data_IF_884804388173
#
_entry.id   IF_884804388173
#
_cell.length_a   1.000
_cell.length_b   1.000
_cell.length_c   1.000
_cell.angle_alpha   90.00
_cell.angle_beta   90.00
_cell.angle_gamma   90.00
#
_symmetry.space_group_name_H-M   'P 1'
#
loop_
_entity.id
_entity.type
_entity.pdbx_description
1 polymer ?
#
# COMPACT_ATOMS: atom_id res chain seq x y z
N UNK A 1 -7.49 -8.43 11.20
CA UNK A 1 -6.31 -7.55 10.99
C UNK A 1 -6.06 -6.25 11.46
N UNK A 2 -5.49 -6.07 12.96
CA UNK A 2 -5.44 -4.94 13.10
C UNK A 2 -4.48 -3.75 12.30
N UNK A 3 -4.59 -2.71 12.72
CA UNK A 3 -3.50 -1.91 11.57
C UNK A 3 -2.30 -2.44 11.77
N UNK A 4 -1.52 -2.24 10.71
CA UNK A 4 -0.10 -3.31 10.45
C UNK A 4 1.15 -2.29 11.37
N UNK A 5 1.79 -3.75 12.52
CA UNK A 5 2.76 -3.74 13.02
C UNK A 5 4.21 -2.56 12.25
N UNK A 6 4.14 -3.12 11.17
CA UNK A 6 5.16 -2.82 10.03
C UNK A 6 5.22 -1.56 9.88
N UNK A 7 4.24 -0.41 9.89
CA UNK A 7 3.58 0.97 9.72
C UNK A 7 4.21 1.93 11.02
N UNK A 8 3.58 1.10 12.25
CA UNK A 8 4.17 1.83 13.40
C UNK A 8 6.01 1.78 13.58
N UNK A 9 6.45 0.72 13.06
CA UNK A 9 8.04 0.26 13.62
C UNK A 9 8.75 1.58 12.06
N UNK A 10 8.29 1.73 10.99
CA UNK A 10 8.88 2.54 9.47
C UNK A 10 8.59 3.86 9.73
N UNK A 11 7.58 4.60 10.57
CA UNK A 11 7.38 6.13 10.82
C UNK A 11 6.07 6.36 11.93
N UNK A 12 6.49 6.84 12.88
CA UNK A 12 6.05 7.71 14.15
C UNK A 12 4.28 8.29 13.53
N UNK A 13 2.89 7.61 13.78
CA UNK A 13 2.24 8.39 13.28
C UNK A 13 1.35 8.07 12.02
N UNK A 14 1.78 7.18 11.11
CA UNK A 14 1.71 7.08 9.72
C UNK A 14 0.72 6.27 10.14
N UNK A 15 0.65 5.04 10.99
CA UNK A 15 -0.67 4.00 11.70
C UNK A 15 -1.71 4.59 12.04
N UNK A 16 -2.05 6.07 12.48
CA UNK A 16 -3.05 6.82 12.73
C UNK A 16 -3.89 7.23 11.96
N UNK A 17 -2.86 7.77 10.51
CA UNK A 17 -3.18 8.15 9.26
C UNK A 17 -4.14 7.59 8.36
N UNK A 18 -3.41 6.09 8.39
CA UNK A 18 -3.91 5.33 7.63
C UNK A 18 -5.38 4.58 8.46
N UNK A 19 -5.66 4.79 9.87
CA UNK A 19 -6.80 4.21 10.27
C UNK A 19 -7.66 5.64 10.01
N UNK A 20 -7.58 6.96 10.04
CA UNK A 20 -8.38 7.68 9.96
C UNK A 20 -8.81 8.09 8.35
N UNK A 21 -7.68 7.51 7.96
CA UNK A 21 -7.98 7.14 5.85
C UNK A 21 -9.05 6.23 5.76
N UNK A 22 -9.10 5.29 6.27
CA UNK A 22 -9.80 3.64 6.40
C UNK A 22 -11.48 4.45 6.69
N UNK A 23 -11.39 5.23 8.27
CA UNK A 23 -12.68 5.52 8.41
C UNK A 23 -13.13 6.87 7.26
N UNK A 24 -12.63 7.46 6.56
CA UNK A 24 -13.02 8.36 6.09
C UNK A 24 -13.68 8.02 4.41
N UNK A 25 -12.62 6.80 3.93
CA UNK A 25 -13.19 6.54 2.93
C UNK A 25 -14.42 5.36 2.95
N UNK A 26 -14.88 4.96 4.15
CA UNK A 26 -15.80 3.93 4.70
C UNK A 26 -15.39 2.69 3.83
N UNK A 27 -14.32 2.36 3.93
CA UNK A 27 -14.04 1.15 3.78
C UNK A 27 -14.52 -0.05 4.27
N UNK A 28 -15.52 -1.17 3.66
CA UNK A 28 -15.89 -2.31 4.10
C UNK A 28 -14.96 -3.25 4.69
N UNK A 29 -15.27 -3.81 5.36
CA UNK A 29 -14.42 -4.75 6.40
C UNK A 29 -13.38 -6.29 5.72
N UNK A 30 -13.91 -6.08 4.39
CA UNK A 30 -13.03 -6.85 2.96
C UNK A 30 -12.49 -6.28 2.79
N UNK A 31 -12.77 -4.46 2.31
CA UNK A 31 -11.62 -3.77 1.69
C UNK A 31 -10.52 -3.91 2.59
N UNK A 32 -10.93 -3.40 3.70
CA UNK A 32 -9.80 -2.83 4.73
C UNK A 32 -8.87 -3.35 5.02
N UNK A 33 -9.40 -5.20 5.04
CA UNK A 33 -8.24 -6.28 5.19
C UNK A 33 -7.75 -6.57 4.30
N UNK A 34 -7.77 -6.14 2.97
CA UNK A 34 -7.17 -6.42 1.55
C UNK A 34 -6.23 -5.27 1.85
N UNK A 35 -6.32 -3.76 2.12
CA UNK A 35 -5.73 -2.98 1.90
C UNK A 35 -4.64 -3.03 3.32
N UNK A 36 -5.18 -3.40 4.34
CA UNK A 36 -4.06 -3.84 5.73
C UNK A 36 -2.56 -4.61 4.97
N UNK A 37 -3.52 -5.97 4.64
CA UNK A 37 -2.75 -6.58 4.30
C UNK A 37 -1.60 -6.51 3.38
N UNK A 38 -1.63 -5.73 2.14
CA UNK A 38 -0.64 -5.19 1.11
C UNK A 38 0.08 -3.89 1.63
N UNK A 39 -0.79 -3.27 2.64
CA UNK A 39 0.29 -2.05 3.16
C UNK A 39 1.15 -2.91 3.44
N UNK A 40 0.82 -3.65 4.75
CA UNK A 40 2.03 -4.24 5.78
C UNK A 40 3.31 -5.07 5.03
N UNK A 41 2.68 -5.92 3.69
CA UNK A 41 3.74 -6.54 3.09
C UNK A 41 4.56 -5.57 2.03
N UNK A 42 3.84 -4.28 1.35
CA UNK A 42 4.85 -3.46 1.13
C UNK A 42 5.81 -2.32 1.61
N UNK A 43 5.40 -2.59 2.84
CA UNK A 43 6.58 -1.89 4.03
C UNK A 43 7.55 -2.87 4.58
N UNK A 44 6.90 -4.12 4.73
CA UNK A 44 7.93 -5.06 5.16
C UNK A 44 8.64 -5.76 3.73
N UNK A 45 8.16 -5.48 2.56
CA UNK A 45 9.48 -5.45 1.62
C UNK A 45 10.31 -4.36 1.32
N UNK A 46 10.25 -3.38 1.58
CA UNK A 46 10.67 -2.03 1.95
C UNK A 46 11.66 -2.04 2.98
N UNK A 47 11.99 -3.14 3.58
CA UNK A 47 12.69 -2.80 4.98
C UNK A 47 12.32 -2.20 6.02
N UNK A 48 11.21 -2.06 6.46
CA UNK A 48 10.34 -1.34 7.31
C UNK A 48 10.83 0.23 7.09
N UNK A 49 11.57 0.74 5.71
CA UNK A 49 11.74 2.28 5.59
C UNK A 49 10.59 2.76 5.35
N UNK A 50 10.93 4.25 5.81
CA UNK A 50 9.92 5.15 5.94
C UNK A 50 9.22 5.70 4.32
N UNK A 51 7.78 4.80 4.14
CA UNK A 51 7.21 5.17 3.18
C UNK A 51 6.77 6.66 2.74
N UNK A 52 6.82 7.88 3.57
CA UNK A 52 6.41 9.07 3.68
C UNK A 52 7.56 9.69 2.45
N UNK A 53 8.97 8.88 2.61
CA UNK A 53 10.57 9.26 1.52
C UNK A 53 10.15 8.31 0.41
N UNK A 54 8.91 7.51 -0.34
CA UNK A 54 9.07 6.86 -1.48
C UNK A 54 8.51 7.58 -2.37
N UNK A 55 9.09 6.97 -3.45
CA UNK A 55 8.35 7.82 -5.26
C UNK A 55 7.93 6.48 -5.41
N UNK A 56 7.09 6.76 -7.07
CA UNK A 56 6.33 5.50 -7.72
C UNK A 56 7.38 4.43 -8.00
N UNK A 57 8.40 4.57 -7.76
CA UNK A 57 9.68 3.55 -8.06
C UNK A 57 9.66 2.52 -6.90
N UNK A 58 9.06 3.13 -5.80
CA UNK A 58 8.81 1.61 -4.79
C UNK A 58 7.99 1.38 -5.38
N UNK A 59 7.11 1.61 -5.46
CA UNK A 59 5.66 1.07 -5.65
C UNK A 59 5.86 0.13 -6.97
N UNK A 60 6.25 0.55 -8.05
CA UNK A 60 6.31 -0.46 -9.46
C UNK A 60 7.60 -1.87 -8.97
N UNK A 61 8.80 -1.48 -7.98
CA UNK A 61 9.50 -2.66 -7.46
C UNK A 61 8.41 -3.72 -7.10
N UNK A 62 7.79 -3.18 -6.40
CA UNK A 62 6.97 -3.64 -5.06
C UNK A 62 5.64 -4.93 -5.76
N UNK A 63 5.10 -4.33 -7.02
CA UNK A 63 4.40 -4.52 -8.21
C UNK A 63 5.75 -5.54 -9.29
N UNK A 64 6.14 -5.55 -9.28
CA UNK A 64 6.98 -6.55 -10.18
C UNK A 64 7.82 -7.51 -9.52
N UNK A 65 7.48 -7.48 -8.17
CA UNK A 65 8.06 -8.72 -7.10
C UNK A 65 6.73 -9.59 -7.64
N UNK A 66 5.92 -9.05 -6.53
CA UNK A 66 4.74 -9.87 -6.93
C UNK A 66 4.17 -10.09 -8.22
N UNK A 67 4.46 -9.43 -9.39
CA UNK A 67 4.31 -10.65 -10.37
C UNK A 67 5.17 -11.48 -11.26
N UNK A 68 6.34 -11.20 -11.16
CA UNK A 68 7.13 -11.47 -11.47
C UNK A 68 8.16 -12.89 -10.30
N UNK A 69 8.19 -12.38 -9.43
CA UNK A 69 8.60 -13.69 -8.35
C UNK A 69 7.75 -14.63 -7.14
N UNK A 70 6.78 -13.62 -7.08
CA UNK A 70 5.25 -14.54 -6.32
C UNK A 70 4.32 -14.66 -7.23
N UNK A 71 4.06 -14.58 -9.10
CA UNK A 71 3.40 -14.93 -9.50
C UNK A 71 2.07 -14.55 -9.39
N UNK A 72 1.77 -13.90 -9.06
CA UNK A 72 0.31 -13.94 -8.47
C UNK A 72 -0.83 -12.97 -9.68
N UNK A 73 -2.20 -14.30 -9.43
CA UNK A 73 -3.09 -13.70 -10.38
C UNK A 73 -3.27 -12.39 -10.59
N UNK A 74 -3.57 -11.98 -12.23
CA UNK A 74 -4.11 -10.38 -12.23
C UNK A 74 -4.78 -9.96 -11.14
N UNK A 75 -5.90 -11.00 -10.66
CA UNK A 75 -6.57 -10.20 -9.33
C UNK A 75 -6.17 -9.90 -8.16
N UNK A 76 -5.26 -10.83 -7.68
CA UNK A 76 -4.56 -10.25 -6.69
C UNK A 76 -3.26 -9.18 -6.70
N UNK A 77 -2.69 -9.36 -8.05
CA UNK A 77 -2.20 -7.88 -8.28
C UNK A 77 -2.88 -6.68 -8.53
N UNK A 78 -4.19 -6.73 -8.68
CA UNK A 78 -5.19 -5.14 -8.69
C UNK A 78 -5.55 -4.78 -7.39
N UNK A 79 -6.05 -6.29 -6.33
CA UNK A 79 -6.01 -5.71 -5.13
C UNK A 79 -4.67 -4.98 -4.11
N UNK A 80 -3.84 -5.34 -5.01
CA UNK A 80 -2.17 -5.02 -4.35
C UNK A 80 -2.57 -3.42 -4.91
N UNK A 81 -2.50 -3.26 -6.03
CA UNK A 81 -2.27 -2.00 -7.00
C UNK A 81 -3.22 -1.26 -6.07
N UNK A 82 -4.43 -1.55 -5.97
CA UNK A 82 -5.79 -0.56 -5.13
C UNK A 82 -4.89 0.03 -4.24
N UNK A 83 -5.07 -0.98 -2.97
CA UNK A 83 -4.12 -1.27 -1.51
C UNK A 83 -3.65 0.14 -1.57
N UNK A 84 -2.02 0.32 -2.83
CA UNK A 84 -1.43 1.00 -2.98
C UNK A 84 -1.80 2.21 -3.49
N UNK A 85 -2.56 2.66 -4.41
CA UNK A 85 -2.96 4.06 -4.65
C UNK A 85 -3.65 4.06 -3.46
N UNK A 86 -4.75 3.66 -2.88
CA UNK A 86 -5.40 4.39 -1.83
C UNK A 86 -4.43 4.28 -0.64
N UNK A 87 -3.27 4.25 -0.34
CA UNK A 87 -2.33 4.29 0.76
C UNK A 87 -1.47 5.53 0.40
N UNK A 88 -0.97 5.80 -1.52
CA UNK A 88 -0.10 7.15 -1.76
C UNK A 88 -1.20 8.34 -1.27
N UNK A 89 -2.39 8.12 -1.83
CA UNK A 89 -3.72 9.38 -1.97
C UNK A 89 -4.06 9.69 -0.37
N UNK A 90 -4.98 8.85 0.12
CA UNK A 90 -5.00 9.14 1.28
C UNK A 90 -4.86 9.12 2.55
N UNK A 91 -3.15 8.48 2.41
CA UNK A 91 -2.71 8.46 3.39
C UNK A 91 -1.38 9.07 3.53
N UNK A 92 -0.67 8.97 2.62
CA UNK A 92 0.68 9.53 2.31
C UNK A 92 0.35 11.00 1.84
N UNK A 93 -0.92 11.43 1.15
CA UNK A 93 -1.01 12.76 0.72
C UNK A 93 -0.47 13.46 -0.46
N UNK A 94 0.15 11.92 -1.90
CA UNK A 94 1.21 12.33 -2.59
C UNK A 94 -0.04 11.61 -3.63
N UNK A 95 0.16 12.70 -4.59
CA UNK A 95 -0.76 12.74 -5.60
C UNK A 95 -0.40 11.19 -6.64
N UNK A 96 -1.48 10.46 -6.89
CA UNK A 96 -1.27 8.69 -7.45
C UNK A 96 -1.05 9.51 -8.85
N UNK A 97 0.18 9.16 -9.11
CA UNK A 97 0.41 9.44 -10.45
C UNK A 97 0.44 7.72 -11.44
N UNK A 98 -1.04 8.07 -12.22
CA UNK A 98 -1.54 6.78 -12.38
C UNK A 98 -0.12 6.98 -13.74
N UNK A 99 0.46 5.37 -13.34
CA UNK A 99 1.46 5.36 -14.19
C UNK A 99 1.13 4.08 -15.23
N UNK A 100 -0.72 3.75 -15.51
CA UNK A 100 -1.18 2.84 -16.12
C UNK A 100 -1.39 3.80 -18.07
N UNK A 101 -0.34 4.51 -17.88
CA UNK A 101 0.30 4.81 -19.59
C UNK A 101 1.31 4.08 -20.42
N UNK A 102 1.32 2.82 -20.49
CA UNK A 102 2.14 1.93 -20.39
C UNK A 102 1.80 0.16 -21.43
N UNK A 103 1.47 -0.12 -22.22
CA UNK A 103 1.04 -1.27 -23.31
C UNK A 103 -0.09 -2.29 -22.80
#
# INVERSE_FOLDING_TARGET
MGIPEALRQSSPGLADQLRTAIEKQQLNQRAEQTYLHWIDRFVLFHDLRDPSGFSDEEQQQFLAYLRDSLRLSRARLNQARQALMFFYADVLGKPVTDSTVAA
#
